data_IF_109927405294
#
_entry.id   IF_109927405294
#
_cell.length_a   1.000
_cell.length_b   1.000
_cell.length_c   1.000
_cell.angle_alpha   90.00
_cell.angle_beta   90.00
_cell.angle_gamma   90.00
#
_symmetry.space_group_name_H-M   'P 1'
#
loop_
_entity.id
_entity.type
_entity.pdbx_description
1 polymer ?
#
# COMPACT_ATOMS: atom_id res chain seq x y z
N UNK A 1 30.83 3.37 -0.38
CA UNK A 1 30.09 2.59 -1.88
C UNK A 1 28.73 2.57 -1.49
N UNK A 2 28.32 1.74 -0.48
CA UNK A 2 27.16 1.83 -0.68
C UNK A 2 26.08 3.36 -0.60
N UNK A 3 26.93 4.17 0.05
CA UNK A 3 26.15 5.74 0.13
C UNK A 3 26.32 6.12 -1.10
N UNK A 4 27.02 6.27 -1.82
CA UNK A 4 27.02 6.64 -3.61
C UNK A 4 26.24 5.93 -4.39
N UNK A 5 25.90 4.05 -3.94
CA UNK A 5 25.16 3.52 -4.71
C UNK A 5 23.53 3.55 -4.58
N UNK A 6 23.47 3.86 -2.80
CA UNK A 6 22.07 3.49 -2.83
C UNK A 6 22.20 4.76 -1.50
N UNK A 7 22.29 5.88 -1.52
CA UNK A 7 21.86 7.22 -1.04
C UNK A 7 20.37 7.40 -0.67
N UNK A 8 19.42 6.69 -1.20
CA UNK A 8 18.10 6.23 -0.90
C UNK A 8 17.43 5.51 0.43
N UNK A 9 18.67 4.99 0.71
CA UNK A 9 18.39 3.98 1.94
C UNK A 9 18.94 4.62 3.13
N UNK A 10 20.49 5.23 3.14
CA UNK A 10 20.61 6.49 3.84
C UNK A 10 19.50 7.51 4.34
N UNK A 11 19.14 8.03 3.83
CA UNK A 11 18.10 9.03 3.70
C UNK A 11 17.01 8.61 4.20
N UNK A 12 16.35 7.36 3.89
CA UNK A 12 14.81 6.54 4.37
C UNK A 12 15.23 6.63 5.95
N UNK A 13 15.98 5.67 6.21
CA UNK A 13 16.50 4.81 7.71
C UNK A 13 17.17 6.15 8.08
N UNK A 14 17.56 7.23 7.98
CA UNK A 14 17.87 8.28 8.85
C UNK A 14 17.54 8.70 10.42
N UNK A 15 16.35 8.39 10.05
CA UNK A 15 15.17 8.43 11.15
C UNK A 15 15.20 7.46 12.11
N UNK A 16 15.33 6.16 11.80
CA UNK A 16 15.85 5.15 12.77
C UNK A 16 16.94 5.12 13.76
N UNK A 17 18.15 5.51 12.79
CA UNK A 17 19.47 5.72 13.38
C UNK A 17 19.55 6.86 13.79
N UNK A 18 18.83 7.85 14.55
CA UNK A 18 19.17 9.30 15.63
C UNK A 18 19.57 10.39 14.73
N UNK A 19 19.87 9.85 12.92
CA UNK A 19 20.52 10.78 12.30
C UNK A 19 22.32 10.90 12.15
N UNK A 20 22.65 8.95 12.85
CA UNK A 20 24.22 8.53 12.04
C UNK A 20 23.60 8.24 10.52
N UNK A 21 23.77 8.97 9.72
CA UNK A 21 23.46 8.73 8.74
C UNK A 21 24.93 7.42 7.71
N UNK A 22 25.69 7.06 8.51
CA UNK A 22 26.73 5.56 8.44
C UNK A 22 26.44 5.10 9.18
N UNK A 23 25.69 5.17 10.26
CA UNK A 23 25.15 3.86 10.52
C UNK A 23 24.84 2.54 9.36
N UNK A 24 23.30 2.84 8.55
CA UNK A 24 23.35 1.92 8.03
C UNK A 24 24.00 1.56 6.26
N UNK A 25 24.76 2.61 6.23
CA UNK A 25 25.88 2.57 4.92
C UNK A 25 26.67 0.97 5.29
N UNK A 26 27.49 1.48 6.69
CA UNK A 26 28.17 0.42 7.44
C UNK A 26 28.20 -0.95 7.98
N UNK A 27 26.72 -0.80 8.16
CA UNK A 27 25.56 -2.29 8.49
C UNK A 27 25.17 -3.23 7.02
N UNK A 28 25.07 -2.54 6.13
CA UNK A 28 25.08 -2.69 5.00
C UNK A 28 25.99 -3.52 4.11
N UNK A 29 27.14 -2.89 3.91
CA UNK A 29 28.96 -3.02 4.07
C UNK A 29 29.37 -3.95 5.04
N UNK A 30 29.03 -4.47 6.06
CA UNK A 30 29.58 -5.62 6.88
C UNK A 30 28.39 -6.61 6.63
N UNK A 31 27.62 -6.67 6.13
CA UNK A 31 26.67 -7.59 5.15
C UNK A 31 27.56 -8.38 4.40
N UNK A 32 27.44 -7.16 3.50
CA UNK A 32 28.12 -7.65 2.23
C UNK A 32 29.64 -7.65 1.90
N UNK A 33 30.23 -7.56 2.96
CA UNK A 33 32.02 -7.57 2.97
C UNK A 33 32.52 -9.46 3.06
N UNK A 34 31.57 -9.71 3.47
CA UNK A 34 31.68 -11.87 3.52
C UNK A 34 31.65 -12.27 2.26
N UNK A 35 31.57 -13.84 2.08
CA UNK A 35 31.24 -14.15 0.99
C UNK A 35 30.01 -14.27 0.64
N UNK A 36 29.21 -13.97 -0.86
CA UNK A 36 28.12 -13.26 -1.14
C UNK A 36 27.19 -14.63 -1.29
N UNK A 37 27.04 -15.42 -0.15
CA UNK A 37 25.86 -16.14 -0.25
C UNK A 37 24.58 -15.86 -0.31
N UNK A 38 24.76 -14.93 0.19
CA UNK A 38 23.27 -14.11 0.47
C UNK A 38 22.91 -13.45 -0.85
N UNK A 39 23.88 -12.63 -1.21
CA UNK A 39 23.10 -12.11 -2.68
C UNK A 39 23.18 -12.60 -4.17
N UNK A 40 24.17 -13.84 -3.36
CA UNK A 40 23.69 -14.85 -4.86
C UNK A 40 22.56 -15.46 -4.75
N UNK A 41 22.62 -15.96 -3.86
CA UNK A 41 21.28 -16.48 -3.36
C UNK A 41 20.05 -16.00 -3.87
N UNK A 42 19.73 -14.37 -3.35
CA UNK A 42 19.00 -13.41 -3.65
C UNK A 42 19.00 -13.42 -5.10
N UNK A 43 19.95 -13.31 -5.94
CA UNK A 43 19.67 -12.94 -7.36
C UNK A 43 19.45 -14.05 -8.15
N UNK A 44 19.79 -15.43 -7.55
CA UNK A 44 19.59 -16.49 -8.50
C UNK A 44 17.71 -16.61 -8.08
N UNK A 45 17.39 -16.35 -6.93
CA UNK A 45 15.60 -16.11 -6.42
C UNK A 45 14.88 -14.94 -7.53
N UNK A 46 15.75 -13.99 -7.48
CA UNK A 46 15.32 -13.11 -8.42
C UNK A 46 15.43 -12.61 -9.48
N UNK A 47 15.98 -13.67 -10.48
CA UNK A 47 16.48 -14.05 -11.83
C UNK A 47 15.51 -13.45 -12.62
N UNK A 48 13.59 -13.61 -12.03
CA UNK A 48 12.78 -13.18 -13.14
C UNK A 48 11.97 -12.02 -11.71
N UNK A 49 10.80 -11.79 -12.75
CA UNK A 49 9.75 -11.39 -12.45
C UNK A 49 8.89 -12.28 -11.49
N UNK A 50 8.59 -12.18 -10.11
CA UNK A 50 7.82 -13.09 -9.46
C UNK A 50 6.65 -12.68 -9.53
N UNK A 51 5.80 -13.81 -9.61
CA UNK A 51 3.88 -13.62 -9.27
C UNK A 51 3.70 -14.40 -8.13
N UNK A 52 2.66 -13.88 -7.59
CA UNK A 52 2.13 -14.29 -6.20
C UNK A 52 1.73 -16.27 -6.36
N UNK A 53 2.70 -16.98 -6.03
CA UNK A 53 1.57 -18.42 -6.37
C UNK A 53 0.44 -18.55 -6.11
N UNK A 54 -0.37 -18.15 -5.00
CA UNK A 54 -1.62 -18.32 -4.48
C UNK A 54 -2.00 -16.63 -4.24
N UNK A 55 -2.38 -16.08 -5.29
CA UNK A 55 -3.10 -14.15 -5.07
C UNK A 55 -4.01 -14.13 -4.27
N UNK A 56 -3.69 -13.64 -2.96
CA UNK A 56 -4.88 -13.00 -2.06
C UNK A 56 -6.53 -13.10 -2.77
N UNK A 57 -6.52 -11.95 -4.12
CA UNK A 57 -7.32 -11.81 -4.97
C UNK A 57 -8.43 -13.22 -5.53
N UNK A 58 -7.39 -13.81 -5.44
CA UNK A 58 -8.54 -15.85 -5.76
C UNK A 58 -9.14 -16.28 -4.62
N UNK A 59 -8.60 -15.94 -3.25
CA UNK A 59 -9.40 -16.50 -1.72
C UNK A 59 -9.82 -15.55 -0.80
N UNK A 60 -9.68 -14.17 -1.37
CA UNK A 60 -10.32 -13.22 -0.17
C UNK A 60 -12.25 -13.46 -0.24
N UNK A 61 -12.82 -13.97 -1.02
CA UNK A 61 -14.01 -14.30 -0.98
C UNK A 61 -14.28 -15.58 0.63
N UNK A 62 -13.29 -16.14 0.83
CA UNK A 62 -13.16 -17.22 1.55
C UNK A 62 -13.01 -16.83 3.10
N UNK A 63 -12.79 -15.47 3.30
CA UNK A 63 -12.25 -14.80 4.37
C UNK A 63 -13.32 -14.60 5.86
N UNK A 64 -13.98 -14.74 6.24
CA UNK A 64 -15.16 -14.24 7.07
C UNK A 64 -15.38 -12.88 7.05
N UNK A 65 -16.35 -12.48 7.35
CA UNK A 65 -17.31 -11.08 6.99
C UNK A 65 -16.65 -10.40 7.95
N UNK A 66 -16.79 -11.17 9.33
CA UNK A 66 -16.52 -10.09 10.63
C UNK A 66 -14.74 -9.77 10.53
N UNK A 67 -13.90 -10.16 9.60
CA UNK A 67 -12.58 -9.79 9.56
C UNK A 67 -12.27 -8.49 8.80
N UNK A 68 -12.61 -7.35 9.61
CA UNK A 68 -12.05 -6.34 8.75
C UNK A 68 -10.92 -6.14 8.05
N UNK A 69 -11.23 -5.42 6.49
CA UNK A 69 -9.56 -5.25 5.95
C UNK A 69 -9.05 -3.92 5.17
N UNK A 70 -8.12 -3.35 5.84
CA UNK A 70 -7.68 -2.25 4.86
C UNK A 70 -6.28 -2.57 4.40
N UNK A 71 -6.56 -2.05 3.14
CA UNK A 71 -5.01 -2.11 2.10
C UNK A 71 -4.68 -0.94 2.20
N UNK A 72 -3.37 -0.49 2.48
CA UNK A 72 -2.04 0.71 2.31
C UNK A 72 -1.57 0.45 1.04
N UNK A 73 -1.97 1.39 0.17
CA UNK A 73 -1.24 2.18 -0.72
C UNK A 73 -0.23 3.30 -0.57
N UNK A 74 0.89 3.17 -1.56
CA UNK A 74 2.02 4.60 -1.53
C UNK A 74 1.57 5.33 -3.07
N UNK A 75 1.19 6.50 -3.15
CA UNK A 75 0.46 7.38 -4.10
C UNK A 75 1.80 7.00 -5.73
N UNK A 76 2.91 7.20 -4.87
CA UNK A 76 4.22 7.03 -5.86
C UNK A 76 4.45 5.95 -5.84
N UNK A 77 3.97 4.93 -5.99
CA UNK A 77 4.28 3.23 -5.98
C UNK A 77 4.01 2.73 -7.66
N UNK A 78 5.09 2.23 -7.99
CA UNK A 78 4.85 1.92 -9.49
C UNK A 78 4.01 0.47 -9.55
N UNK A 79 3.17 0.19 -8.13
CA UNK A 79 2.11 -1.21 -8.28
C UNK A 79 0.95 -0.01 -7.90
N UNK A 80 -0.11 0.30 -8.83
CA UNK A 80 -1.48 0.46 -8.94
C UNK A 80 -2.12 -0.21 -7.58
N UNK A 81 -3.82 0.70 -7.30
CA UNK A 81 -4.40 -0.18 -6.41
C UNK A 81 -5.37 -0.83 -7.11
N UNK A 82 -5.77 -1.25 -8.13
CA UNK A 82 -5.95 -2.54 -9.09
C UNK A 82 -6.19 -3.83 -8.02
N UNK A 83 -5.81 -4.25 -7.71
CA UNK A 83 -5.84 -5.46 -6.84
C UNK A 83 -6.66 -5.28 -5.72
N UNK A 84 -6.52 -3.87 -4.99
CA UNK A 84 -7.07 -3.81 -3.99
C UNK A 84 -8.63 -3.29 -4.07
N UNK A 85 -8.74 -2.29 -4.89
CA UNK A 85 -10.38 -2.42 -6.02
C UNK A 85 -10.94 -3.80 -6.00
N UNK A 86 -9.86 -5.18 -6.80
CA UNK A 86 -10.99 -6.08 -6.97
C UNK A 86 -11.22 -6.91 -5.66
N UNK A 87 -10.22 -6.50 -4.76
CA UNK A 87 -10.48 -7.05 -2.94
C UNK A 87 -11.95 -6.63 -2.60
N UNK A 88 -11.69 -4.93 -2.51
CA UNK A 88 -12.99 -4.22 -2.56
C UNK A 88 -14.33 -5.00 -3.22
N UNK A 89 -14.53 -5.22 -4.32
CA UNK A 89 -15.54 -5.99 -5.04
C UNK A 89 -16.23 -7.13 -4.90
N UNK A 90 -15.09 -8.16 -4.53
CA UNK A 90 -15.23 -9.29 -4.05
C UNK A 90 -15.46 -9.79 -2.27
N UNK A 91 -15.37 -8.61 -1.59
CA UNK A 91 -15.67 -8.49 -0.23
C UNK A 91 -17.46 -8.56 -0.14
N UNK A 92 -18.05 -9.31 0.54
CA UNK A 92 -19.46 -8.84 0.81
C UNK A 92 -19.40 -7.47 1.47
N UNK A 93 -20.82 -6.46 1.18
CA UNK A 93 -20.60 -5.31 1.42
C UNK A 93 -21.22 -5.06 2.81
N UNK A 94 -21.57 -6.91 3.30
CA UNK A 94 -21.84 -6.77 4.68
C UNK A 94 -20.24 -6.08 5.70
N UNK A 95 -19.15 -6.72 4.82
CA UNK A 95 -17.85 -6.67 5.62
C UNK A 95 -16.98 -5.58 5.37
N UNK A 96 -16.29 -4.70 6.02
CA UNK A 96 -15.61 -3.46 5.95
C UNK A 96 -14.22 -4.24 5.58
N UNK A 97 -14.23 -2.99 4.52
CA UNK A 97 -12.80 -3.40 3.54
C UNK A 97 -12.89 -1.93 3.24
N UNK A 98 -11.34 -1.19 3.19
CA UNK A 98 -10.60 -0.08 2.92
C UNK A 98 -9.30 -0.10 2.46
N UNK A 99 -9.29 0.98 1.38
CA UNK A 99 -8.47 1.14 0.53
C UNK A 99 -8.12 2.70 0.92
N UNK A 100 -6.55 2.74 1.48
CA UNK A 100 -5.84 3.77 2.10
C UNK A 100 -4.76 4.39 1.00
N UNK A 101 -4.58 5.34 0.76
CA UNK A 101 -3.30 5.89 0.08
C UNK A 101 -2.67 7.00 0.72
N UNK A 102 -1.11 6.70 1.02
CA UNK A 102 -0.40 7.21 1.85
C UNK A 102 0.39 8.21 1.46
N UNK A 103 -0.13 9.74 0.81
CA UNK A 103 0.62 10.62 0.05
C UNK A 103 1.82 11.04 0.33
N UNK A 104 2.28 11.06 -0.85
CA UNK A 104 4.64 10.95 -1.22
C UNK A 104 4.95 9.58 -0.65
N UNK A 105 4.47 8.81 -0.19
CA UNK A 105 5.17 7.26 -0.07
C UNK A 105 4.82 6.69 -1.48
N UNK A 106 5.94 6.38 -1.56
CA UNK A 106 6.80 5.12 -2.59
C UNK A 106 5.80 3.74 -2.53
N UNK A 107 6.58 2.38 -2.91
CA UNK A 107 6.03 0.82 -2.38
C UNK A 107 6.05 0.84 -0.84
N UNK A 108 7.38 0.87 -0.19
CA UNK A 108 7.75 0.53 0.75
C UNK A 108 7.07 1.88 1.53
N UNK A 109 5.98 1.86 2.12
CA UNK A 109 5.10 2.92 2.61
C UNK A 109 5.76 3.29 4.44
N UNK A 110 5.73 2.50 4.87
CA UNK A 110 6.40 1.92 6.49
C UNK A 110 7.69 3.03 5.90
N UNK A 111 8.58 2.64 5.23
CA UNK A 111 9.80 3.61 5.14
C UNK A 111 9.90 4.72 4.94
N UNK A 112 8.95 5.02 3.70
CA UNK A 112 8.82 6.42 2.86
C UNK A 112 8.56 7.65 4.17
N UNK A 113 7.45 7.16 4.79
CA UNK A 113 6.40 7.51 5.76
C UNK A 113 6.03 7.21 6.63
N UNK A 114 6.64 6.80 7.59
CA UNK A 114 6.68 6.03 8.67
C UNK A 114 5.69 6.48 9.42
N UNK A 115 6.09 8.14 9.90
CA UNK A 115 5.33 8.90 11.14
C UNK A 115 3.76 7.62 10.40
N UNK A 116 2.78 8.71 9.30
CA UNK A 116 1.61 8.67 8.37
C UNK A 116 1.54 7.35 8.88
N UNK A 117 2.20 6.23 8.29
CA UNK A 117 1.99 5.17 8.07
C UNK A 117 1.59 4.18 9.47
N UNK A 118 2.68 4.33 10.44
CA UNK A 118 1.85 4.26 12.12
C UNK A 118 0.76 5.08 12.31
N UNK A 119 -0.08 5.88 12.51
CA UNK A 119 -0.73 6.63 12.61
C UNK A 119 -1.82 6.21 11.91
N UNK A 120 -1.65 5.77 10.71
CA UNK A 120 -3.01 4.92 10.35
C UNK A 120 -3.17 3.64 10.66
N UNK A 121 -2.03 3.31 10.96
CA UNK A 121 -2.22 1.38 11.65
C UNK A 121 -3.02 1.66 12.88
N UNK A 122 -2.47 2.51 13.97
CA UNK A 122 -2.84 2.36 15.39
C UNK A 122 -4.71 3.23 15.18
N UNK A 123 -5.17 4.10 14.27
CA UNK A 123 -6.46 4.15 14.03
C UNK A 123 -7.07 2.98 13.21
N UNK A 124 -6.17 2.20 12.28
CA UNK A 124 -7.44 1.13 11.80
C UNK A 124 -7.49 0.02 12.93
N UNK A 125 -5.88 -0.51 13.84
CA UNK A 125 -6.02 -0.95 14.70
C UNK A 125 -7.36 -0.49 16.07
N UNK A 126 -7.68 0.55 16.74
CA UNK A 126 -8.93 1.31 17.20
C UNK A 126 -9.85 0.97 16.63
N UNK A 127 -10.15 1.35 15.39
CA UNK A 127 -11.50 0.61 14.99
C UNK A 127 -11.65 -0.12 15.00
N UNK A 128 -11.05 -1.24 14.56
CA UNK A 128 -11.17 -3.07 14.84
C UNK A 128 -11.83 -3.38 16.24
N UNK A 129 -10.71 -2.57 17.04
CA UNK A 129 -10.88 -3.12 18.68
C UNK A 129 -12.40 -2.34 18.98
N UNK A 130 -12.82 -1.04 18.62
CA UNK A 130 -14.39 -0.74 18.91
C UNK A 130 -14.91 -1.31 18.44
N UNK A 131 -15.13 -2.63 16.86
CA UNK A 131 -15.90 -2.89 15.93
C UNK A 131 -16.17 -4.30 16.98
N UNK A 132 -15.40 -4.94 17.75
CA UNK A 132 -15.28 -6.28 18.31
C UNK A 132 -15.63 -5.99 19.56
N UNK A 133 -15.62 -4.76 20.66
CA UNK A 133 -16.09 -4.48 22.03
C UNK A 133 -17.80 -4.27 21.82
N UNK A 134 -18.20 -4.11 20.92
CA UNK A 134 -19.67 -3.89 20.21
C UNK A 134 -20.53 -4.92 20.66
N UNK A 135 -20.12 -6.47 20.17
CA UNK A 135 -20.46 -7.80 19.97
C UNK A 135 -20.68 -8.28 21.37
N UNK A 136 -19.56 -8.26 22.20
CA UNK A 136 -19.32 -8.69 23.48
C UNK A 136 -20.77 -8.25 24.70
N UNK A 137 -20.65 -6.76 24.57
CA UNK A 137 -21.43 -6.41 25.13
C UNK A 137 -23.47 -6.67 24.90
N UNK A 138 -23.75 -6.87 23.63
CA UNK A 138 -24.96 -7.62 23.04
C UNK A 138 -25.26 -8.79 23.75
N UNK A 139 -24.63 -9.65 24.37
CA UNK A 139 -24.63 -11.23 24.87
C UNK A 139 -25.25 -10.28 26.32
N UNK A 140 -25.21 -9.63 26.89
CA UNK A 140 -25.61 -9.07 28.67
C UNK A 140 -26.51 -7.81 28.54
N UNK A 141 -27.41 -7.24 27.94
CA UNK A 141 -28.43 -6.72 28.83
C UNK A 141 -29.65 -6.22 27.96
N UNK A 142 -30.71 -6.16 28.29
CA UNK A 142 -32.03 -6.47 27.48
C UNK A 142 -32.23 -5.19 26.57
N UNK A 143 -33.28 -5.48 25.66
CA UNK A 143 -33.90 -4.36 24.09
C UNK A 143 -34.03 -3.18 25.08
N UNK A 144 -33.65 -2.45 23.99
CA UNK A 144 -34.81 -1.38 24.11
C UNK A 144 -33.53 -0.64 22.17
N UNK A 145 -34.67 0.34 21.93
CA UNK A 145 -34.94 0.45 20.28
C UNK A 145 -34.06 1.84 20.16
N UNK A 146 -33.39 1.85 19.24
CA UNK A 146 -32.26 3.31 19.15
C UNK A 146 -32.67 3.87 17.23
N UNK A 147 -33.86 4.69 17.60
CA UNK A 147 -34.09 5.83 16.76
C UNK A 147 -32.93 6.05 15.72
N UNK A 148 -33.27 6.27 14.34
CA UNK A 148 -32.05 6.83 13.48
C UNK A 148 -32.12 7.90 13.40
N UNK A 149 -30.86 8.45 13.33
CA UNK A 149 -30.66 10.03 13.29
C UNK A 149 -29.61 10.15 11.82
N UNK A 150 -31.19 10.62 11.29
CA UNK A 150 -30.46 11.73 9.71
C UNK A 150 -29.33 12.53 10.19
N UNK A 151 -28.18 12.56 9.62
CA UNK A 151 -27.04 13.62 9.39
C UNK A 151 -27.94 14.34 8.24
N UNK A 152 -27.87 15.61 7.97
CA UNK A 152 -28.10 16.68 7.02
C UNK A 152 -26.47 16.67 6.24
N UNK A 153 -27.01 16.54 5.19
CA UNK A 153 -25.97 16.62 3.66
C UNK A 153 -25.81 18.33 4.00
N UNK A 154 -24.44 18.97 3.43
CA UNK A 154 -24.01 20.35 3.07
C UNK A 154 -23.72 19.95 1.70
N UNK A 155 -23.89 21.40 1.35
CA UNK A 155 -24.07 21.41 -0.38
C UNK A 155 -22.57 21.22 -1.06
N UNK A 156 -23.30 21.14 -2.30
CA UNK A 156 -21.89 20.79 -3.52
C UNK A 156 -21.67 22.17 -3.66
N UNK A 157 -19.86 22.14 -3.66
CA UNK A 157 -19.48 22.92 -5.20
C UNK A 157 -20.01 22.70 -6.45
N UNK A 158 -20.10 23.51 -7.21
CA UNK A 158 -20.50 23.61 -8.64
C UNK A 158 -18.87 23.69 -9.33
N UNK A 159 -19.07 22.36 -9.63
CA UNK A 159 -17.48 22.19 -10.74
C UNK A 159 -17.33 22.49 -12.34
N UNK A 160 -17.09 23.68 -13.21
CA UNK A 160 -16.93 24.18 -14.08
C UNK A 160 -16.16 23.24 -14.87
N UNK A 161 -16.96 22.63 -16.49
CA UNK A 161 -16.20 22.04 -16.97
C UNK A 161 -15.51 22.61 -18.28
N UNK A 162 -14.19 22.20 -18.04
CA UNK A 162 -13.01 22.57 -19.00
C UNK A 162 -13.30 21.59 -19.86
N UNK A 163 -12.84 21.68 -21.38
CA UNK A 163 -13.34 20.78 -22.72
C UNK A 163 -11.48 20.09 -22.38
N UNK A 164 -11.70 18.73 -22.72
CA UNK A 164 -10.61 17.82 -22.77
C UNK A 164 -10.12 17.92 -24.13
N UNK A 165 -8.68 18.41 -24.77
CA UNK A 165 -8.14 18.38 -25.84
C UNK A 165 -7.01 16.92 -25.82
N UNK A 166 -7.87 16.56 -27.35
CA UNK A 166 -6.98 14.97 -27.87
C UNK A 166 -5.52 14.63 -27.59
N UNK A 167 -4.62 13.47 -27.19
CA UNK A 167 -3.58 13.00 -26.83
C UNK A 167 -2.94 13.59 -28.54
N UNK A 168 -1.70 13.97 -28.04
CA UNK A 168 -1.07 13.61 -29.85
C UNK A 168 -0.51 12.73 -30.14
N UNK A 169 -0.72 12.15 -31.18
CA UNK A 169 -0.60 10.81 -31.63
C UNK A 169 0.92 10.74 -31.48
N UNK A 170 2.08 9.62 -30.99
CA UNK A 170 3.11 9.56 -31.64
C UNK A 170 3.42 8.53 -33.12
N UNK A 171 3.99 9.36 -33.58
CA UNK A 171 4.27 8.31 -35.09
C UNK A 171 5.52 7.65 -34.75
N UNK A 172 5.29 5.97 -34.62
CA UNK A 172 5.93 5.48 -34.63
C UNK A 172 7.09 5.00 -36.19
N UNK A 173 8.26 5.41 -35.92
CA UNK A 173 8.64 5.71 -37.60
C UNK A 173 9.26 3.92 -37.36
N UNK A 174 8.89 3.17 -38.58
CA UNK A 174 9.17 1.73 -39.11
C UNK A 174 10.27 1.73 -39.88
N UNK A 175 11.32 1.76 -39.62
CA UNK A 175 12.72 2.06 -40.17
C UNK A 175 12.50 0.60 -41.18
N UNK A 176 12.08 0.31 -42.24
CA UNK A 176 12.56 -0.80 -43.22
C UNK A 176 13.87 -0.91 -43.14
N UNK A 177 14.32 -2.15 -42.95
CA UNK A 177 15.84 -2.78 -43.10
C UNK A 177 15.23 -3.82 -44.05
N UNK A 178 15.46 -3.50 -45.82
CA UNK A 178 15.11 -4.53 -46.39
C UNK A 178 16.55 -4.48 -47.93
N UNK A 179 17.14 -5.30 -47.64
CA UNK A 179 18.42 -5.58 -49.08
C UNK A 179 18.61 -4.77 -49.85
N UNK A 180 20.17 -5.36 -49.44
CA UNK A 180 21.03 -5.87 -50.85
C UNK A 180 22.50 -5.41 -50.17
#
# INVERSE_FOLDING_TARGET
LVEKARPDLVSKFSIAVEGDAQAVSQYIFQCNAQRPSGESAFHALNSGLGWAKNPLVNRIEEFSEELPITIMYGSRSWMDNRAGQMILEKRPASSYTDIKTIMGAGHHVYADKSDIFNDTVNAVCQFADECSDTEDNVSNSPSESRTRKVVKQQPQATSVRVASSPPPTSAVDRKNDNSS
#
